data_IF_813905363102
#
_entry.id   IF_813905363102
#
_cell.length_a   1.000
_cell.length_b   1.000
_cell.length_c   1.000
_cell.angle_alpha   90.00
_cell.angle_beta   90.00
_cell.angle_gamma   90.00
#
_symmetry.space_group_name_H-M   'P 1'
#
loop_
_entity.id
_entity.type
_entity.pdbx_description
1 polymer ?
#
# COMPACT_ATOMS: atom_id res chain seq x y z
N UNK A 1 9.11 15.62 14.84
CA UNK A 1 10.20 15.15 13.57
C UNK A 1 10.61 16.04 13.18
N UNK A 2 11.96 16.58 12.80
CA UNK A 2 12.06 17.45 11.35
C UNK A 2 11.48 16.96 10.30
N UNK A 3 10.69 17.96 9.19
CA UNK A 3 10.28 17.87 8.21
C UNK A 3 10.96 16.88 7.49
N UNK A 4 12.43 17.22 7.39
CA UNK A 4 13.28 16.39 6.43
C UNK A 4 13.37 15.06 6.46
N UNK A 5 13.14 14.64 8.03
CA UNK A 5 13.10 12.94 8.21
C UNK A 5 12.06 12.34 7.46
N UNK A 6 10.93 13.16 7.77
CA UNK A 6 9.70 12.89 6.91
C UNK A 6 9.82 13.15 5.62
N UNK A 7 10.29 13.93 4.71
CA UNK A 7 10.44 13.63 3.72
C UNK A 7 10.96 12.97 3.29
N UNK A 8 12.18 12.26 3.55
CA UNK A 8 12.73 10.92 3.65
C UNK A 8 12.48 9.50 3.78
N UNK A 9 11.40 9.62 4.92
CA UNK A 9 10.77 8.56 4.60
C UNK A 9 9.44 8.39 4.15
N UNK A 10 8.92 9.59 3.06
CA UNK A 10 7.89 9.22 2.30
C UNK A 10 8.42 8.85 0.72
N UNK A 11 9.48 9.30 0.79
CA UNK A 11 10.66 8.91 -0.84
C UNK A 11 10.59 7.39 -0.56
N UNK A 12 11.35 7.06 0.44
CA UNK A 12 11.63 5.36 0.74
C UNK A 12 9.93 4.73 0.59
N UNK A 13 9.31 5.24 1.54
CA UNK A 13 7.65 4.06 1.19
C UNK A 13 7.35 4.13 -0.17
N UNK A 14 7.53 5.55 -1.24
CA UNK A 14 7.07 5.52 -2.47
C UNK A 14 8.24 4.60 -3.04
N UNK A 15 9.51 4.57 -3.19
CA UNK A 15 10.53 3.47 -3.76
C UNK A 15 9.71 1.76 -3.69
N UNK A 16 9.75 1.78 -2.27
CA UNK A 16 9.24 0.44 -1.97
C UNK A 16 7.91 -0.05 -2.56
N UNK A 17 7.11 1.02 -2.20
CA UNK A 17 6.03 0.60 -3.48
C UNK A 17 6.13 0.70 -4.44
N UNK A 18 6.86 1.16 -5.46
CA UNK A 18 7.01 0.78 -6.78
C UNK A 18 7.66 -0.36 -6.79
N UNK A 19 8.47 -0.83 -6.24
CA UNK A 19 9.49 -2.24 -6.25
C UNK A 19 8.21 -3.33 -6.04
N UNK A 20 6.97 -2.96 -5.21
CA UNK A 20 6.56 -4.05 -4.94
C UNK A 20 5.06 -4.26 -5.71
N UNK A 21 4.78 -2.99 -5.99
CA UNK A 21 3.54 -2.92 -7.62
C UNK A 21 4.59 -3.23 -8.38
N UNK A 22 5.61 -3.26 -9.01
CA UNK A 22 6.69 -3.94 -10.14
C UNK A 22 6.35 -5.24 -10.28
N UNK A 23 6.09 -6.29 -9.15
CA UNK A 23 6.22 -7.48 -8.45
C UNK A 23 4.60 -8.10 -9.22
N UNK A 24 3.93 -6.87 -8.32
CA UNK A 24 2.17 -7.42 -8.49
C UNK A 24 2.09 -7.31 -9.80
N UNK A 25 2.40 -6.29 -11.07
CA UNK A 25 2.04 -6.29 -11.96
C UNK A 25 3.04 -7.41 -12.64
N UNK A 26 3.97 -7.64 -12.18
CA UNK A 26 4.99 -8.71 -13.47
C UNK A 26 3.65 -10.46 -12.83
N UNK A 27 3.46 -10.62 -11.55
CA UNK A 27 2.89 -11.88 -11.17
C UNK A 27 1.72 -11.69 -12.32
N UNK A 28 0.36 -10.48 -12.54
CA UNK A 28 -0.65 -10.34 -13.04
C UNK A 28 -0.10 -10.35 -14.53
N UNK A 29 0.75 -10.34 -14.96
CA UNK A 29 0.66 -10.23 -16.49
C UNK A 29 1.57 -11.25 -17.20
N UNK A 30 2.27 -11.99 -16.26
CA UNK A 30 3.19 -12.64 -16.32
C UNK A 30 2.83 -14.25 -17.46
N UNK A 31 1.58 -14.53 -17.25
CA UNK A 31 0.73 -15.24 -17.96
C UNK A 31 -0.27 -14.35 -18.79
N UNK A 32 0.03 -15.25 -20.28
CA UNK A 32 -1.34 -15.24 -21.63
C UNK A 32 -2.45 -15.61 -21.19
N UNK A 33 -2.68 -15.18 -20.04
CA UNK A 33 -4.26 -15.20 -19.42
C UNK A 33 -5.39 -13.46 -19.76
N UNK A 34 -6.59 -14.04 -20.56
CA UNK A 34 -7.55 -12.96 -20.37
C UNK A 34 -7.85 -12.15 -19.11
N UNK A 35 -8.42 -10.39 -19.04
CA UNK A 35 -8.21 -9.98 -17.81
C UNK A 35 -9.04 -10.69 -17.21
N UNK A 36 -10.23 -10.97 -17.69
CA UNK A 36 -11.33 -11.72 -16.77
C UNK A 36 -11.13 -13.02 -16.38
N UNK A 37 -9.95 -14.03 -16.50
CA UNK A 37 -9.54 -14.81 -15.98
C UNK A 37 -8.32 -14.62 -15.05
N UNK A 38 -7.70 -13.72 -15.27
CA UNK A 38 -6.38 -13.47 -14.51
C UNK A 38 -6.90 -13.07 -13.12
N UNK A 39 -7.70 -12.00 -12.99
CA UNK A 39 -9.25 -11.32 -11.54
C UNK A 39 -9.92 -12.35 -11.14
N UNK A 40 -10.17 -13.54 -12.08
CA UNK A 40 -11.25 -14.71 -11.31
C UNK A 40 -10.60 -14.92 -10.13
N UNK A 41 -11.57 -15.52 -8.62
CA UNK A 41 -11.50 -15.98 -7.91
C UNK A 41 -10.52 -17.04 -7.61
N UNK A 42 -10.47 -18.07 -8.52
CA UNK A 42 -9.68 -19.21 -8.93
C UNK A 42 -8.51 -18.81 -8.77
N UNK A 43 -8.07 -18.33 -9.98
CA UNK A 43 -6.71 -17.63 -10.21
C UNK A 43 -6.24 -17.12 -9.05
N UNK A 44 -6.82 -15.98 -8.41
CA UNK A 44 -5.91 -15.36 -7.34
C UNK A 44 -6.08 -16.18 -6.17
N UNK A 45 -6.82 -16.89 -5.71
CA UNK A 45 -6.86 -17.96 -4.63
C UNK A 45 -5.42 -18.83 -4.99
N UNK A 46 -5.29 -19.16 -6.15
CA UNK A 46 -4.36 -20.34 -6.41
C UNK A 46 -3.05 -19.67 -6.47
N UNK A 47 -2.65 -18.06 -6.96
CA UNK A 47 -1.60 -17.15 -6.87
C UNK A 47 -1.46 -17.17 -5.21
N UNK A 48 -2.63 -16.56 -4.75
CA UNK A 48 -2.24 -16.55 -3.29
C UNK A 48 -1.57 -17.75 -2.35
N UNK A 49 -1.86 -19.02 -2.88
CA UNK A 49 -0.66 -19.99 -2.17
C UNK A 49 0.64 -19.86 -1.79
N UNK A 50 1.33 -18.96 -2.81
CA UNK A 50 2.27 -18.76 -2.40
C UNK A 50 3.09 -17.79 -1.88
N UNK A 51 3.53 -17.91 -0.17
CA UNK A 51 3.71 -17.10 0.40
C UNK A 51 4.60 -16.10 0.40
N UNK A 52 5.35 -16.01 -0.32
CA UNK A 52 6.20 -15.09 -0.84
C UNK A 52 5.63 -13.86 -1.60
N UNK A 53 4.78 -14.23 -3.02
CA UNK A 53 3.87 -13.67 -3.21
C UNK A 53 2.66 -12.85 -1.99
N UNK A 54 2.22 -13.31 -0.89
CA UNK A 54 1.27 -12.87 -0.32
C UNK A 54 2.09 -11.72 0.87
N UNK A 55 3.27 -12.21 1.11
CA UNK A 55 4.01 -11.11 2.19
C UNK A 55 4.52 -10.01 1.16
N UNK A 56 4.31 -10.38 -0.26
CA UNK A 56 4.91 -9.09 -1.29
C UNK A 56 3.64 -8.18 -1.22
N UNK A 57 2.49 -8.66 -1.06
CA UNK A 57 1.56 -8.33 -1.61
C UNK A 57 0.89 -7.08 -0.14
N UNK A 58 1.09 -7.33 0.98
CA UNK A 58 0.96 -7.42 2.64
C UNK A 58 2.03 -5.99 2.61
N UNK A 59 3.21 -6.40 2.38
CA UNK A 59 4.38 -4.92 1.82
C UNK A 59 3.86 -4.17 0.90
N UNK A 60 3.35 -4.12 -0.08
CA UNK A 60 2.87 -3.31 -1.35
C UNK A 60 1.30 -2.56 -0.33
N UNK A 61 0.46 -3.04 0.25
CA UNK A 61 -0.51 -2.66 1.31
C UNK A 61 0.16 -1.35 1.65
N UNK A 62 0.99 -2.05 3.20
CA UNK A 62 1.19 -0.85 3.79
C UNK A 62 2.36 -0.05 3.55
N UNK A 63 2.97 0.16 2.48
CA UNK A 63 3.98 0.87 1.90
C UNK A 63 3.21 1.82 0.88
N UNK A 64 2.44 1.52 0.22
CA UNK A 64 1.59 2.48 -0.57
C UNK A 64 0.43 2.82 0.08
N UNK A 65 0.15 2.51 0.97
CA UNK A 65 -0.87 3.02 1.71
C UNK A 65 -0.04 4.06 2.65
N UNK A 66 0.82 3.97 3.41
CA UNK A 66 1.97 4.86 4.60
C UNK A 66 2.15 5.85 3.32
N UNK A 67 2.34 5.89 1.90
CA UNK A 67 2.85 7.17 0.79
C UNK A 67 1.69 7.63 0.91
N UNK A 68 0.62 7.15 0.25
CA UNK A 68 -0.81 7.99 0.43
C UNK A 68 -0.75 8.87 1.29
N UNK A 69 -1.04 8.18 2.50
CA UNK A 69 -1.52 8.85 4.01
C UNK A 69 -0.20 9.78 4.02
N UNK A 70 1.11 9.73 4.22
CA UNK A 70 2.19 11.03 3.74
C UNK A 70 1.88 12.03 2.85
N UNK A 71 1.31 11.46 1.90
CA UNK A 71 1.45 12.80 0.39
C UNK A 71 -0.17 13.76 0.80
N UNK A 72 -1.35 12.98 1.79
CA UNK A 72 -2.61 13.71 2.19
C UNK A 72 -1.47 14.14 2.94
N UNK A 73 -0.96 14.14 4.02
CA UNK A 73 -0.32 15.10 5.31
C UNK A 73 0.36 16.54 4.13
N UNK A 74 0.69 16.18 3.86
CA UNK A 74 1.48 17.46 3.37
C UNK A 74 0.86 18.31 2.42
N UNK A 75 -0.58 17.45 1.55
CA UNK A 75 -1.48 18.52 0.93
C UNK A 75 -2.13 19.04 2.36
N UNK A 76 -2.43 18.69 3.33
CA UNK A 76 -3.06 19.09 4.02
C UNK A 76 -2.49 20.28 5.18
N UNK A 77 -0.97 19.85 4.87
CA UNK A 77 -0.21 21.13 5.87
C UNK A 77 -0.20 22.22 5.06
N UNK A 78 -0.20 22.19 3.37
CA UNK A 78 -0.64 23.35 2.69
C UNK A 78 -1.40 24.33 2.39
N UNK A 79 -2.63 23.71 2.66
CA UNK A 79 -4.13 23.66 1.75
C UNK A 79 -4.88 24.28 2.92
N UNK A 80 -4.76 23.69 4.21
CA UNK A 80 -5.45 23.84 5.47
C UNK A 80 -4.94 24.01 6.88
N UNK A 81 -6.10 24.49 7.60
CA UNK A 81 -5.84 23.80 8.88
C UNK A 81 -4.92 23.29 10.05
N UNK A 82 -3.98 23.35 10.12
CA UNK A 82 -2.84 22.16 10.80
C UNK A 82 -3.36 21.46 11.30
N UNK A 83 -4.39 21.44 12.38
CA UNK A 83 -4.95 20.54 13.54
C UNK A 83 -5.84 19.53 12.77
N UNK A 84 -6.80 20.10 12.07
CA UNK A 84 -7.88 18.74 10.97
C UNK A 84 -7.32 18.27 9.75
N UNK A 85 -5.90 18.28 10.07
CA UNK A 85 -4.89 17.10 9.03
C UNK A 85 -3.95 16.61 9.93
N UNK A 86 -3.80 16.97 11.09
CA UNK A 86 -3.45 16.06 12.03
C UNK A 86 -4.05 14.54 12.46
N UNK A 87 -5.65 14.90 12.21
CA UNK A 87 -6.85 13.97 13.01
C UNK A 87 -6.90 13.23 11.69
N UNK A 88 -6.96 13.23 10.34
CA UNK A 88 -6.94 12.46 9.35
C UNK A 88 -6.12 11.58 9.60
N UNK A 89 -5.18 12.42 9.72
CA UNK A 89 -3.62 11.58 8.93
C UNK A 89 -3.75 10.19 10.16
N UNK A 90 -4.28 10.46 11.32
CA UNK A 90 -4.32 9.76 12.61
C UNK A 90 -5.29 8.55 12.38
N UNK A 91 -6.00 8.90 11.79
CA UNK A 91 -7.51 7.98 11.30
C UNK A 91 -6.96 6.93 10.55
N UNK A 92 -6.34 7.86 9.12
CA UNK A 92 -6.14 6.55 8.32
C UNK A 92 -5.44 5.51 8.89
N UNK A 93 -3.73 5.78 9.58
CA UNK A 93 -2.87 5.04 10.11
C UNK A 93 -3.43 3.91 11.11
N UNK A 94 -4.60 4.06 11.56
CA UNK A 94 -5.28 3.74 12.75
C UNK A 94 -6.11 2.59 11.88
N UNK A 95 -7.04 2.90 10.57
CA UNK A 95 -7.72 1.98 9.46
C UNK A 95 -6.53 1.04 8.73
N UNK A 96 -5.29 0.79 8.72
CA UNK A 96 -4.36 0.56 8.08
C UNK A 96 -4.62 -0.99 9.47
N UNK A 97 -4.41 -1.09 10.29
CA UNK A 97 -4.25 -2.22 11.75
C UNK A 97 -5.43 -3.39 11.26
N UNK A 98 -6.55 -3.08 11.04
CA UNK A 98 -7.62 -3.88 11.06
C UNK A 98 -7.69 -4.46 9.03
N UNK A 99 -6.76 -3.72 8.65
CA UNK A 99 -6.88 -4.08 7.02
C UNK A 99 -5.56 -4.87 6.74
N UNK A 100 -4.64 -4.62 7.64
CA UNK A 100 -3.64 -5.98 7.61
C UNK A 100 -3.77 -7.39 8.23
N UNK A 101 -4.70 -6.88 9.87
CA UNK A 101 -5.06 -7.92 10.08
C UNK A 101 -5.98 -8.78 9.67
N UNK A 102 -7.11 -8.32 8.86
CA UNK A 102 -7.78 -8.97 7.94
C UNK A 102 -7.10 -9.48 6.73
N UNK A 103 -5.92 -9.19 6.47
CA UNK A 103 -5.14 -9.55 4.97
C UNK A 103 -4.56 -10.65 5.44
N UNK A 104 -4.02 -11.03 6.75
CA UNK A 104 -3.24 -11.77 7.30
C UNK A 104 -4.11 -12.87 7.76
N UNK A 105 -5.42 -13.18 7.84
CA UNK A 105 -6.52 -13.79 8.56
C UNK A 105 -7.42 -14.80 6.92
N UNK A 106 -7.02 -13.96 5.48
CA UNK A 106 -7.68 -14.44 4.48
C UNK A 106 -6.43 -15.05 3.90
#
# INVERSE_FOLDING_TARGET
MKESKIRLIFYVFGILAAVFLSVHLFMLFANTMSFVTRTSSSTISLELKNIYYKISLLLLLFFAYSHGTLGIRRTFYNFYKKKIGKAVIILLWLTLVPLVYFALLS
#
